data_IF_302240630434
#
_entry.id   IF_302240630434
#
_cell.length_a   1.000
_cell.length_b   1.000
_cell.length_c   1.000
_cell.angle_alpha   90.00
_cell.angle_beta   90.00
_cell.angle_gamma   90.00
#
_symmetry.space_group_name_H-M   'P 1'
#
loop_
_entity.id
_entity.type
_entity.pdbx_description
1 polymer ?
#
# COMPACT_ATOMS: atom_id res chain seq x y z
N UNK A 1 -18.55 -1.39 -7.12
CA UNK A 1 -17.71 -0.52 -6.30
C UNK A 1 -16.19 -1.31 -7.09
N UNK A 2 -14.94 0.13 -7.37
CA UNK A 2 -13.93 -0.16 -7.83
C UNK A 2 -13.57 -1.22 -7.04
N UNK A 3 -12.24 -2.87 -6.79
CA UNK A 3 -12.02 -3.82 -6.14
C UNK A 3 -11.00 -2.61 -5.44
N UNK A 4 -10.39 -1.68 -5.50
CA UNK A 4 -9.51 -1.23 -5.21
C UNK A 4 -9.49 -0.60 -3.21
N UNK A 5 -11.40 -0.31 -3.74
CA UNK A 5 -11.54 0.24 -2.33
C UNK A 5 -11.59 -0.70 -1.27
N UNK A 6 -12.40 -1.84 -1.84
CA UNK A 6 -12.43 -3.12 -1.12
C UNK A 6 -11.11 -3.42 -0.21
N UNK A 7 -9.85 -3.56 -1.48
CA UNK A 7 -8.71 -3.96 -0.84
C UNK A 7 -8.12 -2.69 0.22
N UNK A 8 -8.57 -1.78 0.27
CA UNK A 8 -7.89 -0.43 1.25
C UNK A 8 -8.48 -0.98 2.17
N UNK A 9 -10.15 -0.83 2.38
CA UNK A 9 -10.95 -0.90 3.92
C UNK A 9 -10.35 -2.45 4.03
N UNK A 10 -10.34 -3.46 3.70
CA UNK A 10 -9.81 -5.01 4.45
C UNK A 10 -8.69 -4.87 4.96
N UNK A 11 -7.93 -4.09 4.32
CA UNK A 11 -6.06 -4.08 4.07
C UNK A 11 -5.97 -3.29 5.34
N UNK A 12 -6.69 -2.48 5.88
CA UNK A 12 -6.45 -1.00 6.88
C UNK A 12 -6.93 -2.13 8.31
N UNK A 13 -8.50 -2.32 7.92
CA UNK A 13 -9.19 -3.29 9.21
C UNK A 13 -7.85 -4.86 9.43
N UNK A 14 -7.58 -5.19 8.45
CA UNK A 14 -7.02 -6.58 8.79
C UNK A 14 -5.59 -6.29 9.47
N UNK A 15 -4.75 -5.25 9.18
CA UNK A 15 -3.31 -4.59 9.50
C UNK A 15 -3.36 -3.88 10.59
N UNK A 16 -4.68 -3.26 11.51
CA UNK A 16 -4.74 -2.31 12.72
C UNK A 16 -5.17 -3.63 13.69
N UNK A 17 -6.17 -4.81 12.88
CA UNK A 17 -5.81 -5.76 13.81
C UNK A 17 -4.90 -6.97 14.05
N UNK A 18 -3.54 -6.32 13.25
CA UNK A 18 -3.02 -7.33 13.09
C UNK A 18 -2.09 -6.29 14.56
N UNK A 19 -1.69 -5.44 14.33
CA UNK A 19 -0.96 -4.30 15.26
C UNK A 19 -1.47 -4.84 16.26
N UNK A 20 -2.90 -4.33 16.83
CA UNK A 20 -3.27 -4.70 17.95
C UNK A 20 -3.17 -6.17 18.71
N UNK A 21 -3.23 -6.80 17.97
CA UNK A 21 -2.79 -8.82 18.59
C UNK A 21 -1.48 -8.45 18.65
N UNK A 22 -0.28 -7.98 17.72
CA UNK A 22 0.98 -7.93 18.51
C UNK A 22 1.77 -6.60 18.08
N UNK A 23 1.48 -5.40 19.12
CA UNK A 23 2.04 -4.27 19.18
C UNK A 23 3.33 -4.50 18.69
N UNK A 24 4.38 -5.10 19.25
CA UNK A 24 5.98 -5.36 18.58
C UNK A 24 6.42 -5.60 17.23
N UNK A 25 5.26 -6.20 16.39
CA UNK A 25 5.30 -5.62 14.80
C UNK A 25 5.05 -4.49 14.27
N UNK A 26 4.81 -3.46 15.10
CA UNK A 26 3.96 -1.98 14.74
C UNK A 26 5.18 -1.60 13.58
N UNK A 27 6.59 -1.05 14.28
CA UNK A 27 7.67 -0.83 13.66
C UNK A 27 8.01 -1.12 12.09
N UNK A 28 7.93 -2.72 12.01
CA UNK A 28 7.98 -3.26 10.69
C UNK A 28 6.97 -3.12 10.00
N UNK A 29 5.77 -2.66 10.11
CA UNK A 29 4.47 -2.42 9.60
C UNK A 29 4.50 -1.13 8.42
N UNK A 30 5.38 -0.03 9.75
CA UNK A 30 5.46 1.15 9.42
C UNK A 30 6.49 1.13 8.29
N UNK A 31 7.79 0.48 8.73
CA UNK A 31 9.01 0.53 7.61
C UNK A 31 8.41 0.05 6.58
N UNK A 32 7.75 -1.37 5.94
CA UNK A 32 7.29 -1.55 5.18
C UNK A 32 6.13 -1.06 4.13
N UNK A 33 5.30 -0.60 5.22
CA UNK A 33 4.54 0.51 4.14
C UNK A 33 5.08 1.87 3.41
N UNK A 34 5.98 2.30 4.38
CA UNK A 34 6.85 3.39 3.93
C UNK A 34 7.57 3.05 2.81
N UNK A 35 8.42 1.94 2.87
CA UNK A 35 9.34 0.97 1.64
C UNK A 35 8.38 0.84 0.30
N UNK A 36 7.10 -0.08 0.40
CA UNK A 36 6.63 -0.20 -0.55
C UNK A 36 5.73 0.66 -1.09
N UNK A 37 5.19 2.28 -0.80
CA UNK A 37 5.30 3.21 -1.20
C UNK A 37 5.70 4.17 -1.66
N UNK A 38 7.33 3.93 -1.30
CA UNK A 38 8.47 4.22 -1.94
C UNK A 38 8.36 4.20 -3.65
N UNK A 39 8.63 2.68 -3.43
CA UNK A 39 9.03 1.63 -4.67
C UNK A 39 7.94 1.80 -5.50
N UNK A 40 6.94 1.93 -4.90
CA UNK A 40 5.27 1.80 -6.18
C UNK A 40 5.59 3.12 -6.85
N UNK A 41 5.88 4.36 -5.32
CA UNK A 41 6.07 5.62 -6.64
C UNK A 41 6.49 6.16 -6.96
N UNK A 42 8.18 5.50 -7.08
CA UNK A 42 8.97 5.26 -8.18
C UNK A 42 8.63 4.90 -9.03
N UNK A 43 8.20 3.46 -9.40
CA UNK A 43 7.49 2.78 -10.16
C UNK A 43 6.79 3.53 -11.26
N UNK A 44 5.37 4.47 -10.50
CA UNK A 44 4.94 5.58 -11.39
C UNK A 44 6.06 6.21 -11.97
N UNK A 45 6.49 7.10 -11.38
CA UNK A 45 7.05 7.86 -12.15
C UNK A 45 8.01 7.37 -13.51
N UNK A 46 8.31 6.63 -12.99
CA UNK A 46 8.87 5.71 -14.39
C UNK A 46 8.28 5.35 -15.17
N UNK A 47 7.07 5.01 -15.23
CA UNK A 47 5.78 4.46 -16.28
C UNK A 47 5.54 6.39 -16.35
N UNK A 48 5.21 7.19 -16.23
CA UNK A 48 5.01 8.81 -16.41
C UNK A 48 6.45 9.09 -17.44
N UNK A 49 7.06 9.14 -16.83
CA UNK A 49 8.40 9.63 -17.18
C UNK A 49 8.66 9.28 -18.77
N UNK A 50 8.25 7.60 -18.92
CA UNK A 50 8.03 7.03 -20.41
C UNK A 50 7.32 7.00 -21.26
N UNK A 51 6.41 7.09 -20.45
CA UNK A 51 4.46 7.77 -21.43
C UNK A 51 3.97 8.39 -20.50
N UNK A 52 3.57 10.07 -21.42
CA UNK A 52 2.68 10.88 -20.17
C UNK A 52 1.59 10.58 -20.88
N UNK A 53 0.60 10.74 -19.40
CA UNK A 53 -1.20 10.73 -20.05
C UNK A 53 -1.11 9.23 -20.20
N UNK A 54 0.01 7.95 -19.98
CA UNK A 54 -0.60 6.56 -20.20
C UNK A 54 -1.71 6.01 -18.74
N UNK A 55 -1.09 6.73 -17.40
CA UNK A 55 -2.01 6.76 -16.21
C UNK A 55 -3.58 7.47 -16.47
N UNK A 56 -3.84 8.40 -17.08
CA UNK A 56 -5.20 9.25 -17.57
C UNK A 56 -6.02 8.41 -18.88
N UNK A 57 -5.28 7.78 -19.37
CA UNK A 57 -5.66 6.82 -20.18
C UNK A 57 -6.13 5.52 -20.28
N UNK A 58 -5.68 4.88 -19.17
CA UNK A 58 -5.85 3.30 -19.01
C UNK A 58 -6.26 3.20 -17.12
N UNK A 59 -5.99 4.03 -16.56
CA UNK A 59 -6.76 4.31 -14.98
C UNK A 59 -8.11 4.58 -15.79
N UNK A 60 -9.50 3.75 -15.08
CA UNK A 60 -10.58 4.32 -14.65
C UNK A 60 -10.83 5.82 -13.92
N UNK A 61 -10.40 6.73 -13.79
CA UNK A 61 -10.46 7.91 -13.04
C UNK A 61 -11.81 8.32 -12.73
N UNK A 62 -12.85 8.19 -13.85
CA UNK A 62 -14.35 8.62 -13.42
C UNK A 62 -15.17 7.31 -12.25
N UNK A 63 -13.87 6.10 -11.80
CA UNK A 63 -14.64 5.17 -10.78
C UNK A 63 -13.34 5.31 -9.72
N UNK A 64 -12.42 6.17 -9.82
CA UNK A 64 -11.84 6.64 -8.71
C UNK A 64 -11.93 8.52 -8.13
N UNK A 65 -11.71 8.53 -7.36
CA UNK A 65 -12.04 10.11 -7.10
C UNK A 65 -11.61 11.17 -8.14
N UNK A 66 -10.38 10.68 -8.93
CA UNK A 66 -9.93 11.54 -10.18
C UNK A 66 -8.54 12.60 -9.34
N UNK A 67 -7.94 12.31 -8.51
CA UNK A 67 -7.18 13.03 -7.83
C UNK A 67 -5.94 12.46 -8.02
N UNK A 68 -5.27 13.18 -8.79
CA UNK A 68 -4.01 12.85 -8.95
C UNK A 68 -2.76 13.42 -7.91
N UNK A 69 -1.86 12.62 -7.40
CA UNK A 69 -0.17 13.22 -6.55
C UNK A 69 0.55 13.02 -8.04
N UNK A 70 0.99 14.28 -8.35
CA UNK A 70 2.23 14.10 -9.73
C UNK A 70 1.92 13.31 -10.62
N UNK A 71 0.20 12.99 -11.03
CA UNK A 71 -0.07 12.14 -12.19
C UNK A 71 -0.49 10.66 -11.19
N UNK A 72 -0.07 10.43 -10.47
CA UNK A 72 -0.27 9.04 -9.85
C UNK A 72 -1.72 9.24 -9.04
N UNK A 73 -2.49 8.19 -9.39
CA UNK A 73 -3.85 8.08 -8.29
C UNK A 73 -3.72 8.19 -7.00
N UNK A 74 -4.37 8.68 -6.39
CA UNK A 74 -4.59 8.80 -4.57
C UNK A 74 -4.40 7.54 -3.77
N UNK A 75 -5.57 6.90 -4.57
CA UNK A 75 -6.27 5.58 -4.27
C UNK A 75 -4.74 4.23 -4.59
N UNK A 76 -4.17 4.63 -5.71
CA UNK A 76 -2.89 3.90 -5.90
C UNK A 76 -1.57 4.16 -4.68
N UNK A 77 -1.98 5.09 -4.02
CA UNK A 77 -0.91 5.33 -2.99
C UNK A 77 -1.52 4.99 -1.78
N UNK A 78 -2.35 4.29 -1.87
CA UNK A 78 -3.52 4.10 -0.33
C UNK A 78 -3.26 3.21 -0.65
N UNK A 79 -3.01 2.42 -1.93
CA UNK A 79 -2.91 0.47 -2.30
C UNK A 79 -1.55 0.35 -1.69
N UNK A 80 -0.88 0.93 -1.89
CA UNK A 80 0.46 0.96 -1.22
C UNK A 80 1.08 1.42 0.06
N UNK A 81 0.51 2.21 0.36
CA UNK A 81 0.62 2.72 2.06
C UNK A 81 -0.20 0.77 2.56
N UNK A 82 -1.31 0.16 2.11
CA UNK A 82 -1.99 -0.96 3.19
C UNK A 82 -1.61 -1.86 2.83
N UNK A 83 -1.44 -2.54 1.55
CA UNK A 83 -0.01 -3.20 0.78
C UNK A 83 0.85 -3.39 1.84
N UNK A 84 1.22 -2.25 1.50
CA UNK A 84 2.73 -2.50 2.46
C UNK A 84 2.86 -2.91 3.92
N UNK A 85 1.90 -2.13 4.58
CA UNK A 85 1.66 -1.76 5.89
C UNK A 85 0.91 -3.53 6.58
N UNK A 86 0.22 -3.95 6.01
CA UNK A 86 -0.40 -5.62 5.62
C UNK A 86 0.57 -6.51 5.69
N UNK A 87 0.95 -6.27 4.49
CA UNK A 87 1.58 -7.81 4.18
C UNK A 87 3.12 -8.13 5.43
N UNK A 88 3.93 -7.28 5.59
CA UNK A 88 4.80 -7.79 6.59
C UNK A 88 3.97 -8.14 7.96
N UNK A 89 2.77 -7.48 8.48
CA UNK A 89 2.18 -8.34 9.75
C UNK A 89 2.07 -9.78 9.27
N UNK A 90 1.29 -10.21 8.02
CA UNK A 90 0.71 -11.42 7.56
C UNK A 90 2.44 -12.58 7.75
N UNK A 91 3.00 -11.95 7.31
CA UNK A 91 4.54 -12.81 6.86
C UNK A 91 4.40 -13.17 8.26
N UNK A 92 5.33 -12.41 8.42
CA UNK A 92 5.39 -12.47 10.70
C UNK A 92 4.26 -13.33 11.44
N UNK A 93 3.21 -12.94 11.23
CA UNK A 93 2.07 -13.92 11.86
C UNK A 93 1.80 -15.81 11.36
N UNK A 94 2.19 -15.67 10.40
CA UNK A 94 2.39 -17.13 9.28
C UNK A 94 3.39 -17.61 9.91
N UNK A 95 4.59 -17.24 9.73
CA UNK A 95 6.27 -17.94 10.10
C UNK A 95 6.08 -18.21 11.74
N UNK A 96 5.31 -17.22 12.60
CA UNK A 96 5.21 -17.08 14.14
C UNK A 96 6.55 -16.77 14.57
N UNK A 97 7.61 -16.19 13.97
CA UNK A 97 8.71 -15.86 14.39
C UNK A 97 8.64 -14.58 15.14
N UNK A 98 8.76 -15.01 16.83
CA UNK A 98 9.37 -13.97 17.76
C UNK A 98 10.65 -12.92 17.35
N UNK A 99 10.22 -11.27 17.11
CA UNK A 99 11.63 -10.97 17.28
C UNK A 99 12.20 -10.72 18.48
N UNK A 100 12.79 -12.39 18.67
CA UNK A 100 14.26 -12.11 19.72
C UNK A 100 15.32 -10.84 19.64
N UNK A 101 15.21 -9.93 19.87
CA UNK A 101 15.52 -8.67 20.23
C UNK A 101 16.79 -8.98 20.78
N UNK A 102 17.86 -8.78 19.90
CA UNK A 102 19.57 -9.15 20.16
C UNK A 102 19.24 -7.64 21.04
#
# INVERSE_FOLDING_TARGET
MNPIYDFIIAGIIGGLSAWYCRPDLGKKMLASAGLFLILYYLYFLTLIAMSPGYVEAVWNLKVLSGILVTGVPLEELLFAIVLGFYWSSLYEHITWRRLTHK
#
